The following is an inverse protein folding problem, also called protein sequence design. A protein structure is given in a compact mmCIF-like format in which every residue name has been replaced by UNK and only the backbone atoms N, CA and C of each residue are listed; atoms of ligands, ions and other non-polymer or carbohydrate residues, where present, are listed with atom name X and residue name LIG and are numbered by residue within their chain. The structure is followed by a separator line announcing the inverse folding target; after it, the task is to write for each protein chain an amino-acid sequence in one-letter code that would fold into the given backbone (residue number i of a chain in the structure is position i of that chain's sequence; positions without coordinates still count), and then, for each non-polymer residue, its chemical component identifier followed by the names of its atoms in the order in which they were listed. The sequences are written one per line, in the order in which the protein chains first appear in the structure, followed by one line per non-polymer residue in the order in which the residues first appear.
data_IF_024357802791
#
_entry.id   IF_024357802791
#
_cell.length_a   1.000
_cell.length_b   1.000
_cell.length_c   1.000
_cell.angle_alpha   90.00
_cell.angle_beta   90.00
_cell.angle_gamma   90.00
#
_symmetry.space_group_name_H-M   'P 1'
#
loop_
_entity.id
_entity.type
_entity.pdbx_description
1 polymer ?
#
# COMPACT_ATOMS: atom_id res chain seq x y z
N UNK A 1 22.44 3.97 -41.24
CA UNK A 1 21.92 3.73 -39.84
C UNK A 1 20.73 2.45 -39.71
N UNK A 2 21.12 1.42 -39.93
CA UNK A 2 20.23 0.06 -39.65
C UNK A 2 19.90 0.59 -38.44
N UNK A 3 18.49 0.09 -38.04
CA UNK A 3 17.74 -0.05 -36.82
C UNK A 3 17.97 -0.82 -35.79
N UNK A 4 18.34 -0.78 -34.95
CA UNK A 4 18.74 -1.83 -33.72
C UNK A 4 18.30 -2.84 -33.60
N UNK A 5 18.52 -4.54 -33.37
CA UNK A 5 17.79 -5.27 -33.65
C UNK A 5 16.90 -4.81 -32.41
N UNK A 6 15.72 -5.57 -32.62
CA UNK A 6 14.56 -5.09 -31.50
C UNK A 6 14.74 -5.91 -30.12
N UNK A 7 15.28 -6.53 -30.09
CA UNK A 7 15.98 -7.46 -29.15
C UNK A 7 16.88 -6.59 -27.97
N UNK A 8 18.07 -5.78 -28.88
CA UNK A 8 18.79 -4.98 -28.31
C UNK A 8 18.60 -3.99 -27.43
N UNK A 9 17.30 -3.40 -27.53
CA UNK A 9 16.26 -2.32 -27.30
C UNK A 9 15.14 -2.91 -26.16
N UNK A 10 15.05 -3.86 -25.81
CA UNK A 10 14.33 -5.01 -25.24
C UNK A 10 15.23 -5.84 -24.00
N UNK A 11 16.28 -5.34 -24.45
CA UNK A 11 17.22 -6.03 -23.19
C UNK A 11 18.00 -4.53 -22.24
N UNK A 12 17.77 -3.52 -22.37
CA UNK A 12 17.76 -2.29 -21.95
C UNK A 12 16.76 -2.19 -20.96
N UNK A 13 15.44 -2.16 -21.16
CA UNK A 13 14.44 -2.18 -20.16
C UNK A 13 14.72 -2.68 -19.01
N UNK A 14 13.68 -2.07 -17.87
CA UNK A 14 14.27 -2.30 -16.20
C UNK A 14 13.07 -3.48 -16.41
N UNK A 15 12.11 -2.98 -17.11
CA UNK A 15 10.71 -4.50 -16.74
C UNK A 15 11.28 -5.29 -17.17
N UNK A 16 11.07 -7.26 -16.31
CA UNK A 16 11.53 -7.91 -16.60
C UNK A 16 10.63 -8.43 -17.98
N UNK A 17 11.51 -8.78 -18.78
CA UNK A 17 10.50 -9.21 -20.40
C UNK A 17 11.06 -10.39 -20.73
N UNK A 18 9.80 -11.70 -21.25
CA UNK A 18 10.30 -12.60 -21.78
C UNK A 18 9.52 -12.66 -23.40
N UNK A 19 9.81 -13.17 -24.55
CA UNK A 19 9.39 -13.94 -25.72
C UNK A 19 9.37 -15.47 -25.60
N UNK A 20 7.75 -15.52 -26.35
CA UNK A 20 8.09 -17.16 -26.69
C UNK A 20 6.76 -16.88 -28.19
N UNK A 21 7.62 -18.21 -28.66
CA UNK A 21 6.81 -18.84 -30.07
C UNK A 21 5.27 -19.31 -29.89
N UNK A 22 4.72 -19.05 -30.87
CA UNK A 22 3.62 -19.64 -30.97
C UNK A 22 3.12 -21.00 -30.25
N UNK A 23 4.36 -22.30 -29.99
CA UNK A 23 4.28 -23.37 -29.51
C UNK A 23 4.57 -22.90 -27.64
N UNK A 24 4.80 -21.85 -27.44
CA UNK A 24 5.33 -21.52 -25.90
C UNK A 24 6.53 -21.31 -25.54
N UNK A 25 7.26 -22.14 -26.55
CA UNK A 25 8.74 -22.31 -26.04
C UNK A 25 9.65 -20.87 -26.29
N UNK A 26 10.09 -20.67 -24.90
CA UNK A 26 10.88 -19.33 -25.06
C UNK A 26 12.05 -18.74 -25.70
N UNK A 27 12.08 -18.02 -26.63
CA UNK A 27 13.07 -18.10 -27.58
C UNK A 27 14.05 -16.23 -26.85
N UNK A 28 13.46 -15.87 -25.98
CA UNK A 28 14.32 -14.25 -25.66
C UNK A 28 13.94 -14.24 -24.49
N UNK A 29 15.06 -13.66 -23.55
CA UNK A 29 14.25 -13.28 -22.08
C UNK A 29 15.68 -12.07 -22.05
N UNK A 30 15.70 -10.91 -21.48
CA UNK A 30 15.74 -9.77 -21.19
C UNK A 30 16.89 -9.79 -19.74
N UNK A 31 17.73 -9.06 -19.68
CA UNK A 31 18.93 -8.72 -18.39
C UNK A 31 18.20 -8.63 -17.22
N UNK A 32 16.83 -7.90 -17.46
CA UNK A 32 16.34 -7.82 -15.83
C UNK A 32 15.31 -8.56 -15.37
N UNK A 33 15.09 -9.91 -16.38
CA UNK A 33 13.80 -10.49 -16.12
C UNK A 33 15.12 -12.08 -15.69
N UNK A 34 16.12 -11.96 -16.34
CA UNK A 34 17.51 -12.98 -15.59
C UNK A 34 17.83 -12.72 -14.57
N UNK A 35 18.01 -11.21 -13.60
CA UNK A 35 18.35 -10.62 -12.83
C UNK A 35 17.33 -11.16 -12.07
N UNK A 36 16.00 -10.83 -12.10
CA UNK A 36 15.09 -11.33 -11.01
C UNK A 36 14.45 -12.46 -10.95
N UNK A 37 14.94 -13.53 -11.55
CA UNK A 37 14.67 -15.22 -11.64
C UNK A 37 15.81 -15.40 -11.02
N UNK A 38 17.59 -14.72 -11.02
CA UNK A 38 18.70 -15.10 -10.80
C UNK A 38 19.02 -16.61 -11.45
N UNK A 39 18.39 -16.59 -12.89
CA UNK A 39 18.66 -17.68 -13.92
C UNK A 39 19.38 -16.94 -15.13
N UNK A 40 20.39 -17.37 -15.85
CA UNK A 40 20.96 -16.88 -16.77
C UNK A 40 20.23 -17.34 -18.22
N UNK A 41 19.78 -16.12 -19.38
CA UNK A 41 19.65 -16.20 -20.58
C UNK A 41 19.18 -17.72 -21.11
N UNK A 42 20.71 -18.27 -21.28
CA UNK A 42 21.50 -19.97 -22.01
C UNK A 42 20.27 -21.34 -21.13
N UNK A 43 19.83 -20.78 -19.55
CA UNK A 43 19.30 -21.57 -18.88
C UNK A 43 17.60 -21.80 -19.76
N UNK A 44 17.28 -20.06 -19.72
CA UNK A 44 15.46 -20.24 -20.23
C UNK A 44 15.53 -20.58 -21.95
N UNK A 45 16.60 -20.45 -22.71
CA UNK A 45 16.26 -20.89 -24.18
C UNK A 45 15.88 -21.77 -24.46
N UNK A 46 14.72 -22.22 -25.64
CA UNK A 46 14.18 -23.34 -25.67
C UNK A 46 13.12 -24.03 -24.42
N UNK A 47 13.61 -23.48 -23.81
CA UNK A 47 12.32 -24.20 -22.18
C UNK A 47 10.81 -23.72 -22.39
N UNK A 48 9.77 -24.33 -22.77
CA UNK A 48 8.49 -24.04 -22.59
C UNK A 48 7.72 -23.06 -21.25
N UNK A 49 7.38 -22.06 -21.37
CA UNK A 49 6.45 -21.28 -20.64
C UNK A 49 6.36 -21.38 -19.65
N UNK A 50 5.75 -22.93 -19.72
CA UNK A 50 5.20 -23.61 -18.54
C UNK A 50 6.77 -24.42 -17.32
N UNK A 51 7.69 -23.78 -18.11
CA UNK A 51 8.99 -24.12 -17.19
C UNK A 51 8.98 -22.87 -15.95
N UNK A 52 8.37 -21.96 -16.02
CA UNK A 52 7.83 -20.86 -14.97
C UNK A 52 7.43 -21.17 -13.50
N UNK A 53 6.43 -22.38 -14.01
CA UNK A 53 6.16 -23.45 -12.45
C UNK A 53 4.98 -22.69 -11.68
N UNK A 54 3.95 -21.89 -12.49
CA UNK A 54 2.73 -21.02 -12.58
C UNK A 54 1.73 -21.86 -11.26
N UNK A 55 1.64 -21.92 -10.03
CA UNK A 55 0.63 -22.52 -9.16
C UNK A 55 -0.59 -22.54 -9.57
N UNK A 56 -1.11 -21.86 -10.64
CA UNK A 56 -2.60 -21.70 -10.83
C UNK A 56 -3.07 -22.10 -12.58
N UNK A 57 -2.17 -22.97 -13.27
CA UNK A 57 -2.73 -23.83 -14.32
C UNK A 57 -1.38 -23.47 -15.65
N UNK A 58 -1.75 -23.77 -16.28
CA UNK A 58 -0.90 -23.64 -17.75
C UNK A 58 -0.53 -22.18 -18.15
N UNK A 59 0.96 -21.89 -18.82
CA UNK A 59 0.93 -20.29 -19.06
C UNK A 59 0.37 -20.45 -20.54
N UNK A 60 0.93 -21.25 -21.36
CA UNK A 60 0.82 -22.14 -22.55
C UNK A 60 -0.85 -21.65 -22.80
N UNK A 61 -1.63 -21.81 -21.99
CA UNK A 61 -3.21 -21.02 -22.44
C UNK A 61 -4.01 -19.79 -22.58
N UNK A 62 -2.60 -19.14 -21.74
CA UNK A 62 -2.51 -17.70 -22.12
C UNK A 62 -1.92 -17.25 -23.31
N UNK A 63 -1.17 -17.71 -23.49
CA UNK A 63 -0.21 -17.97 -24.82
C UNK A 63 -1.25 -18.13 -26.26
N UNK A 64 -1.69 -19.39 -25.98
CA UNK A 64 -2.64 -19.68 -27.42
C UNK A 64 -4.12 -18.30 -27.46
N UNK A 65 -4.44 -18.08 -26.23
CA UNK A 65 -5.48 -17.40 -25.99
C UNK A 65 -5.20 -15.92 -26.63
N UNK A 66 -3.99 -14.99 -26.28
CA UNK A 66 -3.38 -13.94 -26.41
C UNK A 66 -3.32 -14.05 -28.18
N UNK A 67 -2.57 -15.03 -28.68
CA UNK A 67 -2.35 -15.43 -30.33
C UNK A 67 -3.91 -15.35 -31.01
N UNK A 68 -5.12 -16.24 -30.80
CA UNK A 68 -6.18 -16.32 -31.10
C UNK A 68 -7.44 -14.73 -31.09
N UNK A 69 -6.83 -14.66 -30.18
CA UNK A 69 -7.84 -12.67 -29.67
C UNK A 69 -6.84 -11.95 -30.43
N UNK A 70 -5.85 -12.21 -30.64
CA UNK A 70 -5.30 -10.96 -30.99
C UNK A 70 -4.84 -9.82 -30.42
N UNK A 71 -5.51 -9.67 -29.03
CA UNK A 71 -5.21 -8.74 -28.01
C UNK A 71 -4.39 -9.29 -26.63
N UNK A 72 -4.07 -8.08 -25.77
CA UNK A 72 -3.29 -8.34 -24.98
C UNK A 72 -3.73 -9.21 -23.67
N UNK A 73 -3.26 -10.52 -23.03
CA UNK A 73 -4.12 -10.80 -21.86
C UNK A 73 -3.27 -10.91 -20.82
N UNK A 74 -4.39 -11.09 -19.63
CA UNK A 74 -3.39 -10.30 -18.52
C UNK A 74 -3.57 -11.01 -17.52
N UNK A 75 -3.26 -11.92 -16.59
CA UNK A 75 -2.58 -12.78 -15.22
C UNK A 75 -3.13 -12.04 -14.30
N UNK A 76 -4.29 -12.53 -12.87
CA UNK A 76 -3.89 -12.35 -11.60
C UNK A 76 -2.33 -12.69 -10.94
N UNK A 77 -2.31 -12.08 -10.15
CA UNK A 77 -1.12 -12.20 -9.29
C UNK A 77 -0.19 -13.77 -9.36
N UNK A 78 0.38 -14.11 -10.32
CA UNK A 78 0.64 -15.68 -10.10
C UNK A 78 2.38 -15.88 -9.15
N UNK A 79 1.84 -17.32 -8.15
CA UNK A 79 3.41 -17.72 -7.90
C UNK A 79 4.10 -18.08 -8.85
N UNK A 80 5.05 -18.12 -9.00
CA UNK A 80 6.41 -18.47 -10.31
C UNK A 80 7.23 -19.68 -9.02
N UNK A 81 7.23 -20.43 -9.40
CA UNK A 81 8.70 -21.51 -9.18
C UNK A 81 9.30 -22.35 -9.96
N UNK A 82 10.46 -21.55 -10.65
CA UNK A 82 10.77 -22.39 -11.94
C UNK A 82 12.11 -23.42 -11.53
N UNK A 83 12.05 -23.40 -9.92
CA UNK A 83 13.18 -24.06 -8.75
C UNK A 83 12.66 -23.82 -7.86
N UNK A 84 13.10 -25.40 -6.90
CA UNK A 84 12.75 -25.22 -5.77
C UNK A 84 12.73 -24.20 -4.61
N UNK A 85 13.75 -23.19 -4.49
CA UNK A 85 14.84 -22.51 -3.78
C UNK A 85 14.22 -21.08 -4.75
N UNK A 86 13.42 -20.96 -6.00
CA UNK A 86 13.33 -19.30 -6.30
C UNK A 86 11.61 -19.46 -6.71
N UNK A 87 11.25 -18.84 -5.62
CA UNK A 87 9.52 -18.57 -5.38
C UNK A 87 9.44 -16.82 -6.12
N UNK A 88 8.77 -16.73 -6.56
CA UNK A 88 8.90 -15.06 -7.46
C UNK A 88 6.85 -14.96 -7.54
N UNK A 89 6.48 -13.56 -7.20
CA UNK A 89 5.58 -13.32 -7.82
C UNK A 89 5.33 -12.30 -8.30
N UNK A 90 4.33 -12.26 -9.49
CA UNK A 90 4.29 -11.55 -10.87
C UNK A 90 2.67 -11.65 -11.64
N UNK A 91 2.47 -10.46 -11.87
CA UNK A 91 1.54 -10.44 -12.59
C UNK A 91 2.17 -10.10 -14.18
N UNK A 92 1.23 -11.23 -15.27
CA UNK A 92 2.16 -11.63 -16.56
C UNK A 92 0.90 -10.78 -17.48
N UNK A 93 1.65 -10.07 -18.31
CA UNK A 93 0.46 -9.39 -19.37
C UNK A 93 1.23 -10.10 -20.45
N UNK A 94 0.25 -10.64 -21.27
CA UNK A 94 0.70 -11.31 -22.67
C UNK A 94 0.61 -10.91 -23.95
N UNK A 95 0.91 -10.09 -24.89
CA UNK A 95 0.88 -9.22 -25.85
C UNK A 95 1.41 -10.01 -26.97
N UNK A 96 0.52 -10.14 -27.90
CA UNK A 96 0.72 -10.93 -29.26
C UNK A 96 1.93 -10.20 -29.90
N UNK A 97 3.18 -10.95 -30.13
CA UNK A 97 4.53 -10.38 -30.66
C UNK A 97 4.76 -10.71 -31.82
N UNK A 98 4.72 -9.26 -32.78
CA UNK A 98 4.64 -9.11 -34.37
C UNK A 98 5.89 -8.87 -35.01
N UNK A 99 6.79 -9.38 -35.97
CA UNK A 99 7.63 -8.90 -36.62
C UNK A 99 7.53 -8.45 -38.08
N UNK A 100 6.22 -8.70 -38.52
CA UNK A 100 5.39 -8.57 -39.41
C UNK A 100 3.89 -8.60 -39.57
N UNK A 101 3.35 -8.52 -40.41
CA UNK A 101 1.87 -8.85 -40.64
C UNK A 101 1.31 -10.00 -39.66
N UNK A 102 1.91 -10.91 -39.42
CA UNK A 102 1.41 -12.34 -39.05
C UNK A 102 2.38 -12.56 -37.14
N UNK A 103 1.54 -12.66 -36.31
CA UNK A 103 1.68 -12.80 -35.05
C UNK A 103 2.91 -14.39 -34.95
N UNK A 104 3.94 -14.14 -34.48
CA UNK A 104 5.12 -14.98 -34.33
C UNK A 104 5.33 -15.69 -33.38
N UNK A 105 4.58 -14.68 -32.26
CA UNK A 105 5.34 -15.00 -31.14
C UNK A 105 4.25 -14.11 -29.98
N UNK A 106 4.48 -14.22 -28.81
CA UNK A 106 3.79 -13.95 -27.56
C UNK A 106 5.03 -13.02 -27.04
N UNK A 107 4.94 -11.83 -26.62
CA UNK A 107 5.53 -11.12 -25.66
C UNK A 107 5.07 -10.85 -23.86
N UNK A 108 5.82 -11.52 -23.38
CA UNK A 108 5.17 -11.27 -21.57
C UNK A 108 6.50 -10.62 -21.08
N UNK A 109 5.22 -9.34 -20.55
CA UNK A 109 5.71 -8.42 -19.34
C UNK A 109 5.43 -8.56 -17.87
N UNK A 110 6.90 -8.82 -17.29
CA UNK A 110 6.36 -9.29 -16.06
C UNK A 110 6.61 -7.94 -14.70
N UNK A 111 5.28 -7.77 -14.42
CA UNK A 111 5.11 -6.78 -13.67
C UNK A 111 5.68 -7.45 -12.31
N UNK A 112 6.28 -7.22 -11.17
CA UNK A 112 7.03 -7.77 -10.17
C UNK A 112 6.29 -7.72 -8.96
N UNK A 113 5.38 -8.36 -8.42
CA UNK A 113 5.35 -8.18 -7.24
C UNK A 113 5.99 -8.31 -5.81
N UNK A 114 6.65 -7.19 -5.37
CA UNK A 114 7.64 -7.99 -4.46
C UNK A 114 6.99 -8.45 -3.48
N UNK A 115 8.29 -9.31 -2.49
CA UNK A 115 6.93 -10.50 -1.68
C UNK A 115 6.48 -9.68 -0.63
N UNK A 116 7.44 -8.12 -0.13
CA UNK A 116 7.24 -7.11 0.35
C UNK A 116 5.32 -7.44 0.50
N UNK A 117 4.92 -7.18 -0.73
CA UNK A 117 3.97 -6.61 -1.04
C UNK A 117 2.11 -8.21 -0.54
N UNK A 118 3.25 -9.25 -0.76
CA UNK A 118 2.29 -10.56 -0.60
C UNK A 118 2.27 -10.62 1.36
N UNK A 119 3.50 -10.34 2.04
CA UNK A 119 3.23 -10.45 3.25
C UNK A 119 3.08 -8.80 3.63
N UNK A 120 1.68 -8.79 4.20
CA UNK A 120 0.98 -7.94 5.05
C UNK A 120 1.72 -8.24 6.50
N UNK A 121 2.73 -7.85 7.10
CA UNK A 121 2.88 -8.68 8.49
C UNK A 121 1.93 -8.46 9.39
N UNK A 122 0.99 -7.87 9.41
CA UNK A 122 -0.20 -6.96 10.23
C UNK A 122 -1.46 -8.05 9.25
N UNK A 123 -1.70 -8.49 8.35
CA UNK A 123 -2.49 -9.77 8.35
C UNK A 123 -2.43 -11.50 8.80
N UNK A 124 -0.98 -11.36 9.24
CA UNK A 124 -0.91 -12.25 10.24
C UNK A 124 -0.98 -12.31 11.63
N UNK A 125 -1.54 -10.86 11.86
CA UNK A 125 -2.17 -10.52 13.43
C UNK A 125 -3.26 -11.37 14.01
N UNK A 126 -3.02 -12.52 14.62
CA UNK A 126 -4.27 -13.03 15.28
C UNK A 126 -5.03 -12.14 15.92
N UNK A 127 -6.18 -12.14 15.79
CA UNK A 127 -7.72 -11.77 16.48
C UNK A 127 -7.37 -11.61 17.81
N UNK A 128 -6.52 -12.65 18.42
CA UNK A 128 -5.93 -13.10 19.96
C UNK A 128 -5.26 -11.85 20.25
N UNK A 129 -4.25 -11.33 19.67
CA UNK A 129 -3.26 -10.21 19.73
C UNK A 129 -4.03 -9.04 19.78
N UNK A 130 -5.12 -8.87 19.06
CA UNK A 130 -6.04 -7.46 18.92
C UNK A 130 -7.13 -7.43 20.24
N UNK A 131 -7.48 -8.80 20.44
CA UNK A 131 -8.09 -8.99 21.64
C UNK A 131 -7.11 -8.71 23.00
N UNK A 132 -6.27 -9.20 23.38
CA UNK A 132 -5.13 -8.90 23.97
C UNK A 132 -4.67 -7.13 24.55
N UNK A 133 -4.45 -6.82 23.29
CA UNK A 133 -4.15 -5.43 23.19
C UNK A 133 -5.17 -4.53 23.95
N UNK A 134 -6.10 -4.84 23.44
CA UNK A 134 -7.71 -4.35 23.84
C UNK A 134 -8.00 -4.42 25.29
N UNK A 135 -7.60 -5.64 25.90
CA UNK A 135 -7.37 -5.89 27.38
C UNK A 135 -6.46 -5.13 27.49
N UNK A 136 -5.21 -5.71 27.25
CA UNK A 136 -4.23 -4.58 28.45
C UNK A 136 -4.12 -2.84 28.16
N UNK A 137 -4.94 -2.75 27.03
CA UNK A 137 -5.29 -0.99 27.53
C UNK A 137 -6.63 -0.41 28.15
N UNK A 138 -7.09 -1.94 28.58
CA UNK A 138 -8.20 -1.60 29.46
C UNK A 138 -7.63 -1.53 31.01
N UNK A 139 -7.00 -2.46 30.95
CA UNK A 139 -6.48 -2.73 32.29
C UNK A 139 -5.53 -1.32 33.20
N UNK A 140 -4.57 -0.58 31.58
CA UNK A 140 -3.57 0.60 31.71
C UNK A 140 -4.40 1.79 31.89
N UNK A 141 -6.05 1.72 31.14
CA UNK A 141 -6.44 2.54 31.97
C UNK A 141 -6.90 3.15 33.12
N UNK A 142 -7.02 2.29 33.75
CA UNK A 142 -7.67 2.02 35.21
C UNK A 142 -6.42 2.90 35.87
N UNK A 143 -5.25 2.33 36.04
CA UNK A 143 -4.30 3.06 37.17
C UNK A 143 -4.07 4.10 36.60
N UNK A 144 -4.24 4.72 35.10
CA UNK A 144 -3.64 5.70 34.52
C UNK A 144 -4.92 7.23 35.09
N UNK A 145 -6.46 6.72 35.05
CA UNK A 145 -7.46 7.05 35.78
C UNK A 145 -7.22 7.50 37.21
N UNK A 146 -6.66 6.58 37.85
CA UNK A 146 -6.55 6.76 39.67
C UNK A 146 -5.70 7.83 39.79
N UNK A 147 -4.35 7.78 39.05
CA UNK A 147 -3.57 8.63 39.55
C UNK A 147 -3.78 9.96 38.72
N UNK A 148 -4.57 10.18 37.66
CA UNK A 148 -5.09 11.49 37.27
C UNK A 148 -6.06 12.07 38.66
N UNK A 149 -6.91 11.14 38.79
CA UNK A 149 -7.89 11.90 39.88
C UNK A 149 -7.06 12.35 41.11
N UNK A 150 -5.69 11.45 41.45
CA UNK A 150 -5.44 11.72 42.99
C UNK A 150 -4.77 12.88 42.95
N UNK A 151 -4.09 13.36 41.67
CA UNK A 151 -3.18 14.89 41.04
C UNK A 151 -3.98 15.43 41.57
N UNK A 152 -5.35 15.51 40.56
CA UNK A 152 -6.30 16.58 40.79
C UNK A 152 -6.75 16.96 42.15
N UNK A 153 -7.38 16.17 42.89
CA UNK A 153 -7.51 15.89 44.61
C UNK A 153 -6.69 16.84 44.95
N UNK A 154 -5.08 16.48 45.13
CA UNK A 154 -3.77 17.45 45.81
C UNK A 154 -4.05 18.59 44.66
N UNK A 155 -4.03 18.86 43.67
CA UNK A 155 -4.08 20.25 43.43
C UNK A 155 -5.60 20.79 43.82
N UNK A 156 -6.39 20.41 43.79
CA UNK A 156 -7.73 21.14 44.92
C UNK A 156 -6.94 21.08 46.25
N UNK A 157 -6.34 20.89 46.57
CA UNK A 157 -6.27 21.31 47.94
C UNK A 157 -4.93 21.85 48.62
N UNK A 158 -4.72 22.82 48.02
CA UNK A 158 -3.80 24.26 47.76
C UNK A 158 -2.43 23.55 48.28
N UNK A 159 -2.24 22.78 47.33
CA UNK A 159 -0.40 22.49 47.16
C UNK A 159 0.34 23.37 47.61
N UNK A 160 1.62 23.33 48.15
CA UNK A 160 2.37 24.24 48.12
C UNK A 160 2.67 25.28 46.76
N UNK A 161 3.36 26.03 46.87
CA UNK A 161 3.89 26.83 45.34
C UNK A 161 5.10 25.76 44.67
N UNK A 162 6.05 24.99 45.52
CA UNK A 162 6.58 24.40 45.19
C UNK A 162 6.50 22.92 44.37
N UNK A 163 5.16 22.12 44.80
CA UNK A 163 4.57 21.02 44.77
C UNK A 163 3.86 20.97 43.32
N UNK A 164 3.01 22.37 42.78
CA UNK A 164 2.13 22.79 41.78
C UNK A 164 2.70 22.27 40.70
N UNK A 165 4.07 22.76 40.24
CA UNK A 165 4.45 22.04 39.25
C UNK A 165 4.85 20.78 38.61
N UNK A 166 5.01 19.92 39.66
CA UNK A 166 4.90 18.34 39.64
C UNK A 166 3.56 18.30 39.00
N UNK A 167 2.76 18.68 40.48
CA UNK A 167 1.24 18.27 39.84
C UNK A 167 0.65 18.09 38.41
N UNK A 168 0.91 19.35 37.80
CA UNK A 168 0.34 19.97 36.47
C UNK A 168 1.63 18.89 35.55
N UNK A 169 2.52 18.27 35.71
CA UNK A 169 3.41 17.73 34.75
C UNK A 169 2.92 16.38 35.05
N UNK A 170 2.27 15.37 36.00
CA UNK A 170 1.73 14.49 36.32
C UNK A 170 0.68 14.21 35.94
N UNK A 171 -0.51 15.50 35.75
CA UNK A 171 -1.64 15.42 35.22
C UNK A 171 -1.38 15.60 33.63
N UNK A 172 -0.46 16.06 32.92
CA UNK A 172 -0.58 16.80 31.74
C UNK A 172 0.21 14.87 31.31
N UNK A 173 0.83 14.15 31.21
CA UNK A 173 1.37 13.05 31.23
C UNK A 173 0.33 11.99 31.54
N UNK A 174 -0.24 11.79 32.55
CA UNK A 174 -1.27 10.80 32.27
C UNK A 174 -2.35 11.28 31.06
N UNK A 175 -2.74 12.21 31.11
CA UNK A 175 -3.80 12.98 30.32
C UNK A 175 -3.00 11.91 28.35
N UNK A 176 -1.46 12.69 28.18
CA UNK A 176 -1.18 12.01 26.94
C UNK A 176 -1.35 10.54 27.08
N UNK A 177 -1.17 9.59 28.29
CA UNK A 177 -0.25 7.86 28.44
C UNK A 177 -2.28 7.69 27.82
N UNK A 178 -3.45 8.65 28.60
CA UNK A 178 -4.65 7.90 28.67
C UNK A 178 -5.40 7.71 26.59
N UNK A 179 -4.73 9.54 26.70
CA UNK A 179 -5.23 9.73 24.93
C UNK A 179 -4.24 8.58 23.94
N UNK A 180 -3.34 8.09 23.70
CA UNK A 180 -2.77 6.70 23.68
C UNK A 180 -3.45 5.46 23.86
N UNK A 181 -3.86 5.38 25.04
CA UNK A 181 -4.30 3.79 25.40
C UNK A 181 -5.88 4.20 24.62
N UNK A 182 -6.58 5.46 24.47
CA UNK A 182 -7.90 5.52 23.68
C UNK A 182 -7.61 5.27 22.29
N UNK A 183 -6.45 5.81 21.63
CA UNK A 183 -6.04 5.67 20.40
C UNK A 183 -6.12 3.97 20.03
N UNK A 184 -5.41 3.68 21.12
CA UNK A 184 -5.31 2.00 20.43
C UNK A 184 -6.86 1.10 20.67
N UNK A 185 -8.01 1.85 21.66
CA UNK A 185 -9.07 1.19 22.16
C UNK A 185 -9.83 2.06 21.40
N UNK A 186 -10.03 2.94 20.34
CA UNK A 186 -10.99 3.31 19.66
C UNK A 186 -12.07 2.62 19.10
N UNK A 187 -12.88 2.45 19.46
CA UNK A 187 -14.26 1.64 19.28
C UNK A 187 -14.44 2.21 17.90
N UNK A 188 -14.75 0.64 16.92
CA UNK A 188 -14.88 1.17 15.41
C UNK A 188 -16.00 2.39 15.68
N UNK A 189 -16.22 3.64 15.17
CA UNK A 189 -17.23 3.86 15.70
C UNK A 189 -18.02 3.74 14.25
N UNK A 190 -19.68 3.22 14.43
CA UNK A 190 -19.67 2.45 12.94
C UNK A 190 -20.59 3.90 12.15
N UNK A 191 -19.60 4.36 11.37
CA UNK A 191 -19.91 5.88 10.84
C UNK A 191 -20.05 4.90 9.49
N UNK A 192 -21.36 5.50 8.87
CA UNK A 192 -21.90 4.51 7.70
C UNK A 192 -20.90 5.48 6.52
N UNK A 193 -20.40 4.66 5.73
CA UNK A 193 -19.49 4.14 4.38
C UNK A 193 -20.29 5.49 3.55
N UNK A 194 -20.10 6.47 3.17
CA UNK A 194 -20.51 7.63 2.27
C UNK A 194 -20.17 7.70 1.06
N UNK A 195 -20.08 7.98 -0.38
CA UNK A 195 -19.25 8.69 -1.47
C UNK A 195 -18.43 9.62 -0.92
N UNK A 196 -17.18 9.18 -1.17
CA UNK A 196 -16.50 10.17 -0.63
C UNK A 196 -15.47 10.46 -1.99
N UNK A 197 -15.40 12.02 -2.27
CA UNK A 197 -13.84 12.42 -3.22
C UNK A 197 -12.84 12.47 -1.91
N UNK A 198 -11.58 11.71 -3.03
CA UNK A 198 -10.36 11.45 -1.73
C UNK A 198 -9.86 13.02 -1.78
N UNK A 199 -10.15 13.96 -2.85
CA UNK A 199 -9.08 15.22 -2.72
C UNK A 199 -9.90 15.96 -1.79
N UNK A 200 -10.98 15.94 -1.44
CA UNK A 200 -11.81 16.74 -0.25
C UNK A 200 -11.01 16.05 1.36
N UNK A 201 -10.72 14.96 1.44
CA UNK A 201 -9.64 14.04 2.23
C UNK A 201 -8.19 14.67 2.08
N UNK A 202 -7.89 14.69 1.10
CA UNK A 202 -6.54 15.46 1.20
C UNK A 202 -6.05 17.05 1.44
N UNK A 203 -6.99 17.51 0.41
CA UNK A 203 -7.31 19.12 1.25
C UNK A 203 -7.46 19.60 2.16
N UNK A 204 -8.48 18.91 3.24
CA UNK A 204 -8.47 18.83 4.36
C UNK A 204 -7.21 18.04 5.45
N UNK A 205 -6.51 17.28 5.13
CA UNK A 205 -5.40 16.93 5.58
C UNK A 205 -4.13 17.83 5.20
N UNK A 206 -4.02 18.68 3.89
CA UNK A 206 -3.17 19.64 3.91
C UNK A 206 -3.40 20.60 4.87
N UNK A 207 -4.17 21.43 4.68
CA UNK A 207 -4.91 22.48 5.64
C UNK A 207 -4.35 22.27 7.30
N UNK A 208 -4.84 21.06 7.96
CA UNK A 208 -4.18 20.66 8.88
C UNK A 208 -3.02 20.79 9.28
N UNK A 209 -2.16 20.18 8.53
CA UNK A 209 -0.61 20.13 8.72
C UNK A 209 -0.09 21.59 8.45
N UNK A 210 -0.67 22.43 7.24
CA UNK A 210 -0.19 23.63 7.63
C UNK A 210 -0.46 24.21 8.72
N UNK A 211 -1.07 24.32 9.40
CA UNK A 211 -1.69 24.72 11.01
C UNK A 211 -0.74 24.25 11.97
N UNK A 212 -0.54 23.14 11.94
CA UNK A 212 0.49 22.32 12.78
C UNK A 212 1.90 22.57 12.95
N UNK A 213 2.42 22.83 11.72
CA UNK A 213 3.70 22.80 11.45
C UNK A 213 4.58 24.19 10.83
N UNK A 214 2.87 24.67 10.26
CA UNK A 214 3.13 26.10 10.11
C UNK A 214 3.88 26.18 8.50
N UNK A 215 4.80 27.02 7.81
CA UNK A 215 4.97 27.15 6.12
C UNK A 215 6.63 26.33 6.12
N UNK A 216 6.49 25.76 7.40
CA UNK A 216 8.14 24.76 6.73
C UNK A 216 8.25 23.67 6.13
N UNK A 217 7.15 23.10 5.87
CA UNK A 217 6.79 22.16 4.56
C UNK A 217 6.33 22.42 3.58
N UNK A 218 6.61 22.10 2.55
CA UNK A 218 6.20 22.34 1.22
C UNK A 218 4.83 21.04 1.05
N UNK A 219 3.44 21.61 0.82
CA UNK A 219 2.84 20.36 0.27
C UNK A 219 2.49 20.32 -0.82
N UNK A 220 2.97 19.29 -1.66
CA UNK A 220 2.63 19.54 -3.13
C UNK A 220 1.51 18.98 -3.42
N UNK A 221 0.56 19.50 -4.58
CA UNK A 221 -0.86 18.22 -5.38
C UNK A 221 0.15 18.19 -6.37
N UNK A 222 -0.40 16.55 -6.60
CA UNK A 222 -0.28 15.76 -7.75
C UNK A 222 -1.42 14.92 -8.40
N UNK A 223 -2.71 15.35 -8.26
CA UNK A 223 -4.14 15.42 -8.37
C UNK A 223 -4.92 14.82 -9.63
N UNK A 224 -5.11 13.15 -10.07
CA UNK A 224 -5.96 13.03 -11.30
C UNK A 224 -7.53 13.87 -10.70
N UNK A 225 -7.92 14.26 -11.37
CA UNK A 225 -9.19 15.38 -11.09
C UNK A 225 -10.46 14.25 -12.10
N UNK A 226 -9.79 13.54 -12.53
CA UNK A 226 -10.94 12.35 -13.56
C UNK A 226 -11.78 11.15 -12.25
N UNK A 227 -10.89 10.85 -11.20
CA UNK A 227 -10.80 10.03 -10.12
C UNK A 227 -12.39 9.88 -9.79
N UNK A 228 -13.29 8.52 -9.85
CA UNK A 228 -14.73 8.50 -9.25
C UNK A 228 -14.47 8.74 -7.84
N UNK A 229 -15.05 8.73 -6.50
CA UNK A 229 -15.55 8.52 -5.23
C UNK A 229 -15.29 7.36 -5.20
N UNK A 230 -14.84 6.88 -3.94
CA UNK A 230 -15.05 5.85 -2.87
C UNK A 230 -15.98 5.44 -1.91
N UNK A 231 -16.12 4.34 -1.78
CA UNK A 231 -17.05 3.77 -0.37
C UNK A 231 -16.20 3.80 0.09
N UNK A 232 -16.23 5.38 1.76
CA UNK A 232 -15.15 5.47 2.53
C UNK A 232 -16.30 6.17 3.92
N UNK A 233 -15.62 5.88 5.06
CA UNK A 233 -15.42 6.93 6.33
C UNK A 233 -14.53 7.86 6.20
N UNK A 234 -14.73 8.82 5.98
CA UNK A 234 -14.22 10.50 5.13
C UNK A 234 -13.33 10.92 6.97
N UNK A 235 -13.70 10.83 8.23
CA UNK A 235 -13.03 10.92 9.23
C UNK A 235 -11.66 10.31 9.09
N UNK A 236 -12.28 8.88 9.23
CA UNK A 236 -10.67 7.52 9.59
C UNK A 236 -10.01 8.03 8.15
N UNK A 237 -10.39 7.97 6.77
CA UNK A 237 -9.79 8.41 5.84
C UNK A 237 -8.42 9.41 6.42
N UNK A 238 -9.22 10.66 6.82
CA UNK A 238 -8.42 12.17 7.34
C UNK A 238 -7.45 11.51 8.09
N UNK A 239 -7.29 10.92 9.24
CA UNK A 239 -6.80 9.90 10.21
C UNK A 239 -5.48 9.07 9.54
N UNK A 240 -5.99 8.29 8.63
CA UNK A 240 -4.98 7.77 8.44
C UNK A 240 -3.97 8.53 7.07
N UNK A 241 -4.38 9.33 6.12
CA UNK A 241 -3.79 10.22 5.95
C UNK A 241 -2.33 10.81 6.37
N UNK A 242 -3.09 11.69 7.27
CA UNK A 242 -2.78 12.44 8.73
C UNK A 242 -1.55 11.92 9.08
N UNK A 243 -1.46 10.27 9.63
CA UNK A 243 -0.38 9.25 10.12
C UNK A 243 0.59 9.32 9.50
N UNK A 244 0.15 9.14 8.04
CA UNK A 244 1.10 9.08 6.88
C UNK A 244 2.21 10.53 7.14
N UNK A 245 1.59 11.36 6.70
CA UNK A 245 1.87 12.83 6.69
C UNK A 245 3.07 13.32 7.65
N UNK A 246 2.43 13.11 8.78
CA UNK A 246 3.21 13.31 10.21
C UNK A 246 4.73 12.58 9.95
N UNK A 247 4.71 11.06 10.08
CA UNK A 247 5.54 10.19 10.03
C UNK A 247 6.83 10.65 9.20
N UNK A 248 6.38 12.00 7.75
CA UNK A 248 7.25 12.43 6.41
C UNK A 248 7.99 13.57 7.64
N UNK A 249 6.75 14.53 8.03
CA UNK A 249 7.27 15.60 8.53
C UNK A 249 8.29 15.27 9.76
N UNK A 250 8.14 14.15 10.30
CA UNK A 250 9.03 13.07 11.95
C UNK A 250 9.71 13.08 10.94
N UNK A 251 10.28 12.08 10.00
CA UNK A 251 11.67 12.29 9.34
C UNK A 251 12.59 13.29 8.23
N UNK A 252 11.91 14.95 8.95
CA UNK A 252 12.70 15.72 8.81
C UNK A 252 12.12 16.11 7.63
N UNK A 253 11.20 15.48 6.80
CA UNK A 253 11.10 16.31 5.23
C UNK A 253 10.95 17.99 5.05
N UNK A 254 10.99 18.13 3.99
CA UNK A 254 11.07 19.64 3.63
C UNK A 254 9.94 19.73 2.30
N UNK A 255 9.37 18.97 1.49
CA UNK A 255 8.59 18.51 1.33
C UNK A 255 7.73 17.22 1.05
N UNK A 256 6.47 17.19 1.12
CA UNK A 256 4.97 16.17 0.79
C UNK A 256 4.87 16.27 -0.18
N UNK A 257 4.55 14.91 -1.03
CA UNK A 257 3.85 15.24 -2.40
C UNK A 257 2.62 14.02 -1.84
N UNK A 258 0.94 14.58 -2.21
CA UNK A 258 0.15 14.13 -2.36
C UNK A 258 0.04 13.41 -4.12
N UNK A 259 -0.20 12.55 -4.51
CA UNK A 259 -0.35 12.17 -6.05
C UNK A 259 -1.42 11.01 -5.64
N UNK A 260 -2.90 11.65 -6.78
CA UNK A 260 -3.44 10.44 -7.00
C UNK A 260 -3.72 10.23 -8.37
N UNK A 261 -3.72 8.68 -8.59
CA UNK A 261 -3.95 8.01 -9.93
C UNK A 261 -4.85 6.75 -9.75
N UNK A 262 -5.42 6.44 -10.68
CA UNK A 262 -5.95 5.10 -10.85
C UNK A 262 -4.92 4.15 -10.98
N UNK A 263 -4.87 2.96 -10.29
CA UNK A 263 -4.50 1.67 -10.34
C UNK A 263 -5.34 0.41 -10.78
N UNK A 264 -4.26 -0.50 -11.45
CA UNK A 264 -5.14 -1.71 -12.06
C UNK A 264 -4.28 -2.55 -11.09
N UNK A 265 -4.83 -2.65 -9.93
CA UNK A 265 -4.21 -3.78 -8.70
C UNK A 265 -4.98 -4.84 -8.45
N UNK A 266 -4.34 -6.24 -9.32
CA UNK A 266 -5.35 -7.02 -8.97
C UNK A 266 -5.04 -7.47 -7.52
N UNK A 267 -4.23 -7.53 -6.44
CA UNK A 267 -4.59 -7.58 -5.00
C UNK A 267 -6.01 -7.53 -4.47
N UNK A 268 -6.57 -6.75 -5.10
CA UNK A 268 -8.00 -6.37 -4.76
C UNK A 268 -9.13 -7.28 -5.87
N UNK A 269 -8.20 -8.12 -6.60
CA UNK A 269 -9.60 -9.08 -7.34
C UNK A 269 -9.57 -9.98 -6.30
N UNK A 270 -9.42 -10.21 -5.43
CA UNK A 270 -10.37 -10.93 -4.55
C UNK A 270 -11.32 -10.38 -3.64
N UNK A 271 -11.67 -9.06 -4.33
CA UNK A 271 -12.85 -8.57 -4.29
C UNK A 271 -13.40 -7.85 -5.06
N UNK A 272 -13.15 -8.57 -6.38
CA UNK A 272 -14.27 -8.90 -7.30
C UNK A 272 -13.91 -7.08 -8.51
N UNK A 273 -13.09 -6.42 -7.78
CA UNK A 273 -12.41 -4.67 -8.14
C UNK A 273 -11.06 -4.67 -8.72
N UNK A 274 -11.43 -4.43 -9.87
CA UNK A 274 -10.23 -4.14 -11.11
C UNK A 274 -9.05 -3.10 -11.09
N UNK A 275 -9.81 -2.30 -10.25
CA UNK A 275 -9.11 -0.15 -10.53
C UNK A 275 -9.29 -0.08 -9.00
N UNK A 276 -8.19 0.40 -8.50
CA UNK A 276 -8.19 1.50 -7.36
C UNK A 276 -7.76 2.36 -7.58
N UNK A 277 -8.25 3.42 -6.37
CA UNK A 277 -7.75 4.38 -5.93
C UNK A 277 -6.20 4.54 -5.67
N UNK A 278 -5.34 5.16 -6.26
CA UNK A 278 -3.91 4.68 -5.86
C UNK A 278 -3.79 5.87 -4.92
N UNK A 279 -3.62 6.45 -4.01
CA UNK A 279 -2.55 7.33 -3.15
C UNK A 279 -1.31 7.26 -2.57
N UNK A 280 -0.30 7.97 -3.28
CA UNK A 280 1.00 8.07 -3.45
C UNK A 280 1.04 9.40 -1.85
N UNK A 281 2.08 9.11 -1.10
CA UNK A 281 2.30 10.10 -0.04
C UNK A 281 3.80 9.87 -0.40
N UNK A 282 4.70 10.89 -0.71
CA UNK A 282 6.12 10.99 -0.97
C UNK A 282 6.41 12.02 -0.69
N UNK A 283 7.99 11.86 0.48
CA UNK A 283 8.42 12.42 0.85
C UNK A 283 9.84 12.80 0.34
N UNK A 284 10.81 13.62 1.06
CA UNK A 284 11.82 13.93 0.61
C UNK A 284 13.05 13.22 2.47
N UNK A 285 12.21 13.11 3.01
CA UNK A 285 13.08 12.91 5.07
C UNK A 285 14.08 11.52 4.63
N UNK A 286 14.83 11.46 5.79
CA UNK A 286 16.36 10.87 5.58
C UNK A 286 15.57 9.60 5.82
N UNK A 287 14.12 9.00 5.10
CA UNK A 287 14.22 7.33 4.79
C UNK A 287 13.59 6.39 6.34
N UNK A 288 13.51 5.55 5.73
CA UNK A 288 13.30 3.84 7.03
C UNK A 288 14.51 3.53 7.18
N UNK A 289 15.00 3.26 8.25
CA UNK A 289 16.12 2.53 8.69
C UNK A 289 15.82 0.94 8.02
N UNK A 290 16.59 0.49 7.37
CA UNK A 290 16.55 -0.88 7.19
C UNK A 290 16.05 -2.48 8.32
N UNK A 291 17.09 -1.90 9.12
CA UNK A 291 15.90 -2.74 10.61
C UNK A 291 15.00 -2.56 10.91
N UNK A 292 14.57 -1.27 10.45
CA UNK A 292 12.90 -1.08 11.16
C UNK A 292 11.69 -1.43 9.72
N UNK A 293 12.17 -1.89 8.54
CA UNK A 293 11.61 -2.02 7.66
C UNK A 293 10.33 -2.71 7.70
N UNK A 294 10.66 -4.14 7.61
CA UNK A 294 9.97 -5.59 8.43
C UNK A 294 8.97 -4.86 9.31
N UNK A 295 9.00 -4.17 10.35
CA UNK A 295 8.40 -3.99 11.34
C UNK A 295 7.72 -2.41 11.44
N UNK A 296 7.77 -2.32 10.29
CA UNK A 296 7.09 -0.53 10.23
C UNK A 296 5.49 -0.39 10.52
N UNK A 297 5.29 -1.57 10.31
CA UNK A 297 3.12 -1.41 10.47
C UNK A 297 2.99 -2.14 11.78
N UNK A 298 4.22 -2.22 12.37
CA UNK A 298 3.65 -2.97 13.60
C UNK A 298 3.68 -2.24 14.97
N UNK A 299 2.44 -2.16 15.38
CA UNK A 299 2.09 -1.01 16.49
C UNK A 299 3.14 -1.05 17.70
N UNK A 300 3.41 0.12 18.36
CA UNK A 300 4.78 0.54 19.30
C UNK A 300 6.19 -0.25 18.65
N UNK A 301 6.33 -0.02 17.53
CA UNK A 301 7.69 -0.13 17.12
C UNK A 301 7.80 1.63 16.57
N UNK A 302 9.18 2.17 16.79
CA UNK A 302 8.83 3.87 16.52
C UNK A 302 10.81 3.86 16.69
N UNK A 303 11.22 4.14 15.34
CA UNK A 303 12.55 4.49 15.30
C UNK A 303 12.82 5.97 16.39
N UNK A 304 12.47 6.17 17.08
CA UNK A 304 12.51 7.67 17.66
C UNK A 304 11.84 7.09 19.09
N UNK A 305 12.59 8.11 20.35
CA UNK A 305 12.14 7.99 21.67
C UNK A 305 10.92 8.81 22.28
N UNK A 306 10.33 9.72 21.14
CA UNK A 306 9.28 10.22 21.31
C UNK A 306 8.00 9.60 20.67
N UNK A 307 8.64 8.70 19.96
CA UNK A 307 7.38 8.24 18.59
C UNK A 307 6.43 7.06 19.24
N UNK A 308 5.28 6.98 19.25
CA UNK A 308 4.07 6.73 19.80
C UNK A 308 4.45 5.01 18.84
N UNK A 309 5.05 4.61 17.67
CA UNK A 309 4.65 3.30 16.96
C UNK A 309 3.28 3.45 16.48
N UNK A 310 2.25 3.92 16.89
CA UNK A 310 1.19 3.50 16.85
C UNK A 310 0.45 3.88 15.28
N UNK A 311 0.75 5.23 14.83
CA UNK A 311 0.38 5.98 13.69
C UNK A 311 0.18 5.09 12.18
N UNK A 312 1.34 4.42 11.99
CA UNK A 312 1.28 3.87 10.90
C UNK A 312 0.39 2.38 10.78
N UNK A 313 0.59 1.68 12.00
CA UNK A 313 -0.27 0.70 12.69
C UNK A 313 -1.91 1.19 11.93
N UNK A 314 -2.31 2.39 12.68
CA UNK A 314 -3.62 2.31 12.61
C UNK A 314 -3.67 3.01 11.15
N UNK A 315 -3.22 3.51 10.47
CA UNK A 315 -3.29 3.69 9.19
C UNK A 315 -3.36 2.39 8.14
N UNK A 316 -2.96 1.46 8.52
CA UNK A 316 -2.79 0.20 7.70
C UNK A 316 -4.04 -0.25 8.15
N UNK A 317 -4.83 -0.33 9.95
CA UNK A 317 -6.10 -0.91 9.63
C UNK A 317 -7.02 0.07 9.24
N UNK A 318 -6.51 0.81 9.12
CA UNK A 318 -7.84 2.34 8.50
C UNK A 318 -7.83 1.34 6.79
N UNK A 319 -6.59 1.52 6.25
CA UNK A 319 -6.88 1.08 4.71
C UNK A 319 -7.57 0.06 4.73
N UNK A 320 -7.59 -1.31 5.26
CA UNK A 320 -7.81 -2.50 5.40
C UNK A 320 -9.52 -2.67 5.58
N UNK A 321 -9.75 -1.56 6.60
CA UNK A 321 -11.66 -1.63 7.04
C UNK A 321 -12.42 -0.97 5.94
N UNK A 322 -11.24 -0.21 4.80
CA UNK A 322 -12.01 0.04 3.35
C UNK A 322 -11.47 -1.09 2.64
N UNK A 323 -11.09 -2.18 2.59
CA UNK A 323 -10.92 -3.28 1.71
C UNK A 323 -10.02 -2.52 0.95
N UNK A 324 -8.81 -2.20 1.49
CA UNK A 324 -7.72 -0.97 0.83
C UNK A 324 -6.58 -2.00 1.76
N UNK A 325 -5.57 -1.68 0.65
CA UNK A 325 -4.06 -1.78 1.59
C UNK A 325 -2.85 -0.45 1.44
N UNK A 326 -2.09 -0.68 2.46
CA UNK A 326 -1.04 0.64 2.71
C UNK A 326 0.21 -0.61 2.40
N UNK A 327 1.60 0.69 1.83
CA UNK A 327 2.68 -0.37 1.74
C UNK A 327 3.41 0.62 1.67
N UNK A 328 4.88 0.59 1.28
CA UNK A 328 5.38 1.62 1.51
C UNK A 328 7.05 1.22 0.37
N UNK A 329 8.00 1.95 0.14
CA UNK A 329 9.07 1.77 -0.24
C UNK A 329 9.67 2.97 0.30
N UNK A 330 11.18 2.61 0.53
CA UNK A 330 11.72 4.28 0.89
C UNK A 330 13.48 3.90 0.91
N UNK A 331 13.64 4.91 0.11
CA UNK A 331 15.18 4.64 0.21
C UNK A 331 15.67 6.53 0.80
N UNK A 332 16.83 6.77 1.51
CA UNK A 332 17.17 8.15 1.91
C UNK A 332 16.96 9.31 0.89
N UNK A 333 15.97 10.20 1.17
CA UNK A 333 15.88 11.22 0.41
C UNK A 333 14.68 11.33 -0.70
N UNK A 334 13.84 9.96 -0.85
CA UNK A 334 12.82 9.30 -0.92
C UNK A 334 11.58 8.43 -0.67
N UNK A 335 10.69 8.76 0.17
CA UNK A 335 10.01 7.64 0.87
C UNK A 335 8.43 7.80 -0.19
N UNK A 336 8.25 6.32 0.15
CA UNK A 336 6.65 6.58 -0.99
C UNK A 336 5.91 5.58 -0.20
N UNK A 337 4.80 6.42 0.97
CA UNK A 337 3.16 5.42 1.39
C UNK A 337 2.62 5.19 0.10
N UNK A 338 2.16 4.12 -0.10
CA UNK A 338 1.04 4.25 -1.41
C UNK A 338 -0.54 3.84 -0.73
N UNK A 339 -1.61 3.94 -0.75
CA UNK A 339 -2.85 3.55 -0.12
C UNK A 339 -3.37 3.46 -1.19
N UNK A 340 -4.18 2.12 -1.15
CA UNK A 340 -4.53 1.81 -2.12
C UNK A 340 -6.04 1.46 -1.91
N UNK A 341 -7.11 1.78 -2.57
CA UNK A 341 -8.52 1.92 -2.18
C UNK A 341 -9.50 1.92 -3.51
N UNK A 342 -10.31 0.44 -3.25
CA UNK A 342 -11.57 0.21 -4.35
C UNK A 342 -12.35 1.15 -4.86
N UNK A 343 -12.22 1.38 -5.52
CA UNK A 343 -13.62 2.67 -6.18
C UNK A 343 -14.66 2.29 -5.87
N UNK A 344 -15.89 3.04 -5.64
CA UNK A 344 -17.05 2.57 -5.44
C UNK A 344 -17.74 1.71 -6.92
N UNK A 345 -18.11 0.58 -6.69
CA UNK A 345 -18.74 0.21 -7.97
C UNK A 345 -20.04 0.71 -8.43
N UNK A 346 -20.04 1.16 -9.71
CA UNK A 346 -20.99 1.90 -10.46
C UNK A 346 -22.73 1.28 -10.15
N UNK A 347 -23.32 1.69 -9.49
CA UNK A 347 -24.86 1.00 -9.44
C UNK A 347 -25.42 1.23 -10.50
N UNK A 348 -25.33 -0.08 -10.44
CA UNK A 348 -26.23 -0.55 -11.78
C UNK A 348 -27.90 -0.04 -11.38
N UNK A 349 -27.96 1.31 -12.21
CA UNK A 349 -29.02 1.51 -12.26
C UNK A 349 -29.93 0.00 -13.10
N UNK A 350 -30.97 -0.41 -12.61
CA UNK A 350 -32.06 -1.44 -13.00
C UNK A 350 -32.52 -0.49 -14.33
N UNK A 351 -32.40 -0.98 -15.68
CA UNK A 351 -32.32 -0.48 -17.07
C UNK A 351 -34.24 -0.46 -16.78
N UNK A 352 -34.52 0.93 -16.92
CA UNK A 352 -36.17 0.56 -17.54
C UNK A 352 -36.46 0.06 -18.66
N UNK A 353 -36.76 -1.27 -17.97
CA UNK A 353 -37.57 -1.99 -18.86
C UNK A 353 -39.10 -1.04 -19.11
N UNK A 354 -38.37 -0.50 -20.35
CA UNK A 354 -39.74 0.18 -21.24
C UNK A 354 -40.73 -0.64 -21.21
N UNK A 355 -41.97 -0.42 -20.37
CA UNK A 355 -43.51 -0.77 -20.78
C UNK A 355 -44.06 -0.53 -22.34
N UNK A 356 -43.75 -1.33 -23.25
CA UNK A 356 -44.29 -1.44 -24.48
C UNK A 356 -45.49 -2.64 -24.48
N UNK A 357 -46.36 -2.37 -23.77
CA UNK A 357 -47.84 -2.99 -23.82
C UNK A 357 -48.97 -2.08 -24.87
#
# INVERSE_FOLDING_TARGET
MSAPEPYILLDQLTTPVLICNGSGQIEFTNAAFCAWMGIGARRWFRQPVDWLGAQTGSLLTFVQQSLQTHHAERTPILKLQPMPDCERSAIITFSPWRQNSDPEGVLLEFRVIDAAFDQDPAAQWPKAMQATLKGLAHEVRNPLAGLRGAAQLLARKRPDPESRPYLDVIEQETERLLSLVERLLAPKPAHAFELVNIHEVLERVRLLTETDVGWAVNVVRDYDPSLPGVMADRDRLIQAVLNIVRNALEASASEVRLRTRVDFHHALDALGTHMALRLDVIDNGRGVPEDLAPQLFLPLVSGRAEGTGLGLALAQEIAREHGGMLSFRSRPGHTVFTLLLPFAEPQHSPALESSNA
#
